data_IF_455838781441
#
_entry.id   IF_455838781441
#
_cell.length_a   1.000
_cell.length_b   1.000
_cell.length_c   1.000
_cell.angle_alpha   90.00
_cell.angle_beta   90.00
_cell.angle_gamma   90.00
#
_symmetry.space_group_name_H-M   'P 1'
#
loop_
_entity.id
_entity.type
_entity.pdbx_description
1 polymer ?
#
# COMPACT_ATOMS: atom_id res chain seq x y z
N UNK A 1 24.27 8.12 -15.30
CA UNK A 1 23.24 7.08 -14.66
C UNK A 1 23.10 5.98 -15.44
N UNK A 2 23.36 4.80 -15.02
CA UNK A 2 23.36 3.18 -15.47
C UNK A 2 22.10 3.40 -16.18
N UNK A 3 21.74 2.34 -17.58
CA UNK A 3 20.53 2.00 -17.81
C UNK A 3 19.39 1.72 -17.27
N UNK A 4 18.27 2.33 -17.08
CA UNK A 4 17.18 1.88 -16.07
C UNK A 4 17.60 2.34 -14.68
N UNK A 5 18.22 3.74 -14.44
CA UNK A 5 18.37 3.86 -13.34
C UNK A 5 16.90 5.12 -12.72
N UNK A 6 16.44 4.73 -11.65
CA UNK A 6 15.36 5.84 -10.98
C UNK A 6 15.95 6.64 -9.68
N UNK A 7 15.47 7.64 -9.61
CA UNK A 7 15.64 8.68 -8.80
C UNK A 7 14.52 7.92 -7.46
N UNK A 8 15.35 8.14 -6.56
CA UNK A 8 14.94 7.91 -4.94
C UNK A 8 13.40 8.08 -4.89
N UNK A 9 13.52 9.70 -5.26
CA UNK A 9 12.23 10.41 -5.61
C UNK A 9 11.14 10.01 -6.17
N UNK A 10 11.56 9.65 -7.52
CA UNK A 10 10.69 8.79 -8.30
C UNK A 10 10.11 7.52 -7.83
N UNK A 11 11.39 6.80 -7.45
CA UNK A 11 10.62 5.46 -6.91
C UNK A 11 9.84 5.55 -5.91
N UNK A 12 10.09 6.29 -4.70
CA UNK A 12 8.92 6.64 -3.23
C UNK A 12 7.47 7.09 -3.98
N UNK A 13 7.35 7.51 -4.78
CA UNK A 13 6.05 7.53 -5.55
C UNK A 13 5.35 6.81 -5.82
N UNK A 14 6.46 6.22 -7.05
CA UNK A 14 6.27 4.98 -7.79
C UNK A 14 5.73 3.84 -6.85
N UNK A 15 6.24 3.48 -5.79
CA UNK A 15 6.28 2.35 -4.95
C UNK A 15 4.76 2.73 -4.07
N UNK A 16 4.76 3.98 -2.98
CA UNK A 16 3.13 4.78 -2.60
C UNK A 16 2.20 4.11 -3.19
N UNK A 17 2.15 4.74 -4.45
CA UNK A 17 1.10 4.65 -5.37
C UNK A 17 0.38 2.83 -5.46
N UNK A 18 1.65 2.32 -5.57
CA UNK A 18 1.40 0.40 -6.00
C UNK A 18 0.74 -0.25 -4.66
N UNK A 19 1.41 0.60 -3.51
CA UNK A 19 0.84 0.01 -2.17
C UNK A 19 -0.05 0.60 -2.09
N UNK A 20 -0.82 1.97 -2.16
CA UNK A 20 -2.01 2.01 -1.71
C UNK A 20 -3.12 1.26 -2.99
N UNK A 21 -2.93 0.83 -4.25
CA UNK A 21 -3.55 -0.17 -5.52
C UNK A 21 -4.11 -1.00 -5.21
N UNK A 22 -2.73 -2.03 -3.96
CA UNK A 22 -3.37 -3.44 -3.46
C UNK A 22 -3.64 -3.37 -2.61
N UNK A 23 -3.78 -2.05 -1.26
CA UNK A 23 -4.92 -1.83 -0.45
C UNK A 23 -5.92 -1.69 -1.23
N UNK A 24 -5.98 -0.89 -2.29
CA UNK A 24 -7.61 -0.54 -3.00
C UNK A 24 -8.14 -2.07 -2.75
N UNK A 25 -7.52 -3.53 -3.72
CA UNK A 25 -7.95 -4.35 -4.10
C UNK A 25 -8.24 -4.88 -2.65
N UNK A 26 -7.87 -4.89 -1.74
CA UNK A 26 -7.88 -5.79 -0.40
C UNK A 26 -9.61 -5.09 0.18
N UNK A 27 -9.85 -3.99 0.18
CA UNK A 27 -10.49 -2.94 0.48
C UNK A 27 -12.09 -3.26 -0.41
N UNK A 28 -11.73 -3.52 -1.72
CA UNK A 28 -12.72 -3.67 -2.72
C UNK A 28 -13.52 -5.07 -2.55
N UNK A 29 -12.45 -6.28 -1.94
CA UNK A 29 -12.69 -7.61 -1.49
C UNK A 29 -13.46 -7.65 -0.29
N UNK A 30 -13.48 -7.07 0.99
CA UNK A 30 -13.20 -7.11 2.54
C UNK A 30 -14.61 -7.40 2.49
N UNK A 31 -16.08 -6.66 2.02
CA UNK A 31 -17.25 -6.91 2.62
C UNK A 31 -17.34 -8.59 2.56
N UNK A 32 -17.41 -8.73 1.13
CA UNK A 32 -17.70 -10.16 0.87
C UNK A 32 -17.23 -11.48 1.58
N UNK A 33 -15.66 -11.40 1.42
CA UNK A 33 -14.57 -12.10 2.42
C UNK A 33 -15.66 -11.87 4.18
N UNK A 34 -15.60 -10.91 4.58
CA UNK A 34 -16.09 -10.85 5.91
C UNK A 34 -17.38 -10.97 6.26
N UNK A 35 -18.66 -11.40 5.04
CA UNK A 35 -19.40 -11.84 5.08
C UNK A 35 -19.56 -13.45 5.16
N UNK A 36 -18.43 -14.11 4.55
CA UNK A 36 -18.20 -15.81 4.45
C UNK A 36 -17.67 -15.72 5.44
N UNK A 37 -16.38 -15.78 5.96
CA UNK A 37 -15.13 -15.28 7.13
C UNK A 37 -14.73 -14.37 7.38
N UNK A 38 -15.28 -14.19 8.69
CA UNK A 38 -14.87 -12.86 9.36
C UNK A 38 -13.23 -13.40 9.91
N UNK A 39 -12.61 -14.47 10.13
CA UNK A 39 -10.98 -14.41 10.11
C UNK A 39 -10.56 -14.44 9.24
N UNK A 40 -10.69 -14.87 8.40
CA UNK A 40 -9.91 -13.98 6.96
C UNK A 40 -9.88 -12.83 6.86
N UNK A 41 -11.20 -11.65 6.92
CA UNK A 41 -10.88 -10.72 6.62
C UNK A 41 -9.97 -10.12 7.88
N UNK A 42 -9.98 -10.41 9.61
CA UNK A 42 -8.75 -9.73 10.06
C UNK A 42 -7.59 -9.71 9.42
N UNK A 43 -7.54 -11.22 8.53
CA UNK A 43 -5.92 -10.98 7.97
C UNK A 43 -6.06 -9.98 6.87
N UNK A 44 -6.84 -9.65 6.33
CA UNK A 44 -7.02 -8.72 5.56
C UNK A 44 -6.83 -6.90 6.26
N UNK A 45 -7.35 -6.99 7.35
CA UNK A 45 -7.33 -5.81 8.28
C UNK A 45 -5.95 -5.82 8.73
N UNK A 46 -4.91 -6.28 8.87
CA UNK A 46 -3.49 -6.82 9.39
C UNK A 46 -2.65 -6.04 7.83
N UNK A 47 -3.43 -6.29 6.84
CA UNK A 47 -2.74 -6.16 5.63
C UNK A 47 -2.31 -4.80 5.47
N UNK A 48 -3.62 -4.21 5.57
CA UNK A 48 -4.44 -2.83 5.24
C UNK A 48 -3.41 -2.47 5.90
N UNK A 49 -3.55 -2.37 7.23
CA UNK A 49 -2.62 -1.49 8.50
C UNK A 49 -1.64 -1.08 8.27
N UNK A 50 -0.84 -2.71 7.89
CA UNK A 50 0.34 -2.73 7.57
C UNK A 50 0.97 -1.99 6.20
N UNK A 51 0.43 -2.30 5.47
CA UNK A 51 0.45 -1.33 3.89
C UNK A 51 0.53 0.43 4.00
N UNK A 52 -0.62 0.27 4.56
CA UNK A 52 -0.86 2.18 4.70
C UNK A 52 0.24 2.79 5.72
N UNK A 53 0.76 1.91 6.60
CA UNK A 53 1.39 2.32 7.71
C UNK A 53 2.77 2.31 6.80
N UNK A 54 3.24 1.41 5.54
CA UNK A 54 3.91 1.42 5.15
C UNK A 54 4.25 2.32 3.83
N UNK A 55 3.10 2.73 3.37
CA UNK A 55 3.11 3.92 2.30
C UNK A 55 3.02 4.72 2.82
N UNK A 56 2.59 5.23 4.05
CA UNK A 56 2.86 6.10 4.70
C UNK A 56 4.67 6.95 5.49
N UNK A 57 5.31 5.97 5.58
CA UNK A 57 6.20 6.16 5.81
C UNK A 57 7.73 6.24 4.52
N UNK A 58 6.73 5.81 3.51
CA UNK A 58 7.53 6.06 2.44
C UNK A 58 7.51 7.50 1.71
N UNK A 59 6.10 7.99 1.29
CA UNK A 59 5.77 9.02 1.48
C UNK A 59 6.17 10.17 1.99
N UNK A 60 7.16 10.13 2.82
CA UNK A 60 7.08 11.16 3.98
C UNK A 60 8.63 11.35 3.59
N UNK A 61 9.83 10.86 2.89
CA UNK A 61 10.43 11.25 2.42
C UNK A 61 10.15 12.68 1.28
N UNK A 62 9.58 12.26 0.59
CA UNK A 62 8.91 13.14 -0.66
C UNK A 62 8.04 14.62 -0.17
N UNK A 63 7.19 14.65 1.18
CA UNK A 63 7.01 15.40 1.96
C UNK A 63 7.34 16.67 1.94
N UNK A 64 6.99 18.13 1.21
CA UNK A 64 7.42 19.21 1.83
C UNK A 64 6.59 20.18 2.37
N UNK A 65 7.15 20.55 3.65
CA UNK A 65 6.69 21.80 4.50
C UNK A 65 6.08 22.94 4.09
#
# INVERSE_FOLDING_TARGET
>A
FPAYEHSTGDVVDLIAARVYAAVDTLRTVHDAVDAEDPTTADALHQLIDGLEKLAWLLKSENRKV
#
